data_IF_914103202043
#
_entry.id   IF_914103202043
#
_cell.length_a   1.000
_cell.length_b   1.000
_cell.length_c   1.000
_cell.angle_alpha   90.00
_cell.angle_beta   90.00
_cell.angle_gamma   90.00
#
_symmetry.space_group_name_H-M   'P 1'
#
loop_
_entity.id
_entity.type
_entity.pdbx_description
1 polymer ?
#
# COMPACT_ATOMS: atom_id res chain seq x y z
N UNK A 1 16.51 -27.64 6.16
CA UNK A 1 17.23 -26.50 5.15
C UNK A 1 17.67 -27.22 4.17
N UNK A 2 18.12 -28.47 3.96
CA UNK A 2 18.30 -28.50 2.39
C UNK A 2 17.61 -28.56 1.23
N UNK A 3 16.51 -28.51 1.43
CA UNK A 3 15.83 -28.74 0.25
C UNK A 3 15.12 -26.76 -0.41
N UNK A 4 15.66 -25.78 0.59
CA UNK A 4 15.44 -24.58 0.31
C UNK A 4 16.73 -24.09 -0.79
N UNK A 5 17.93 -24.44 -0.13
CA UNK A 5 19.03 -24.59 -1.07
C UNK A 5 18.93 -25.18 -2.52
N UNK A 6 18.76 -26.69 -2.25
CA UNK A 6 18.49 -27.60 -3.70
C UNK A 6 17.57 -26.93 -4.53
N UNK A 7 16.40 -26.20 -4.07
CA UNK A 7 15.41 -25.53 -4.69
C UNK A 7 15.76 -24.20 -5.42
N UNK A 8 16.64 -23.58 -4.84
CA UNK A 8 17.42 -22.38 -5.43
C UNK A 8 18.57 -22.74 -6.20
N UNK A 9 19.22 -23.79 -6.40
CA UNK A 9 20.32 -23.99 -7.01
C UNK A 9 20.00 -25.35 -8.05
N UNK A 10 18.77 -26.07 -8.81
CA UNK A 10 17.48 -26.76 -9.30
C UNK A 10 17.29 -25.90 -9.93
N UNK A 11 16.72 -24.46 -9.36
CA UNK A 11 15.14 -23.73 -10.43
C UNK A 11 14.26 -24.96 -9.79
N UNK A 12 13.69 -25.88 -9.05
CA UNK A 12 12.77 -26.51 -9.14
C UNK A 12 11.57 -26.01 -8.22
N UNK A 13 10.44 -26.18 -8.42
CA UNK A 13 9.48 -25.77 -7.45
C UNK A 13 9.41 -26.19 -6.04
N UNK A 14 9.05 -25.12 -5.81
CA UNK A 14 8.90 -25.48 -3.96
C UNK A 14 7.97 -26.32 -3.61
N UNK A 15 8.15 -26.89 -2.68
CA UNK A 15 7.01 -27.60 -2.20
C UNK A 15 5.59 -26.84 -1.48
N UNK A 16 4.40 -26.83 -1.66
CA UNK A 16 3.21 -25.99 -1.47
C UNK A 16 3.41 -25.54 -0.07
N UNK A 17 3.60 -26.54 0.75
CA UNK A 17 3.80 -26.37 2.17
C UNK A 17 4.31 -25.54 3.05
N UNK A 18 5.66 -24.65 2.25
CA UNK A 18 6.43 -23.62 2.35
C UNK A 18 5.63 -22.12 2.08
N UNK A 19 4.57 -22.32 1.14
CA UNK A 19 3.79 -20.91 1.36
C UNK A 19 2.65 -21.66 2.48
N UNK A 20 1.88 -22.48 2.95
CA UNK A 20 1.21 -22.69 3.41
C UNK A 20 1.71 -21.91 5.14
N UNK A 21 2.97 -22.59 5.44
CA UNK A 21 3.46 -22.34 6.70
C UNK A 21 3.61 -20.74 6.34
N UNK A 22 4.41 -20.33 5.24
CA UNK A 22 4.65 -18.37 5.41
C UNK A 22 3.73 -17.55 5.64
N UNK A 23 2.26 -18.05 5.14
CA UNK A 23 0.73 -17.71 5.36
C UNK A 23 0.48 -17.59 6.74
N UNK A 24 0.68 -18.70 7.03
CA UNK A 24 0.05 -18.96 8.90
C UNK A 24 1.32 -17.64 9.41
N UNK A 25 2.43 -17.81 9.50
CA UNK A 25 3.08 -17.07 10.25
C UNK A 25 3.02 -15.94 10.09
N UNK A 26 2.71 -15.31 8.93
CA UNK A 26 2.05 -14.12 8.67
C UNK A 26 1.23 -13.64 9.39
N UNK A 27 -0.08 -14.36 9.47
CA UNK A 27 -1.14 -13.95 9.39
C UNK A 27 -1.14 -14.34 11.33
N UNK A 28 -0.56 -14.93 12.35
CA UNK A 28 0.02 -14.79 13.37
C UNK A 28 0.81 -13.87 13.83
N UNK A 29 1.89 -13.19 13.02
CA UNK A 29 2.32 -12.75 13.65
C UNK A 29 2.53 -11.15 13.28
N UNK A 30 1.79 -11.32 11.61
CA UNK A 30 1.42 -9.83 11.29
C UNK A 30 2.75 -9.13 10.73
N UNK A 31 3.60 -9.87 10.60
CA UNK A 31 5.03 -9.02 10.08
C UNK A 31 5.44 -9.76 8.52
N UNK A 32 4.92 -8.73 8.05
CA UNK A 32 5.61 -8.64 6.60
C UNK A 32 6.74 -7.48 6.19
N UNK A 33 7.84 -8.44 6.22
CA UNK A 33 9.00 -7.86 5.61
C UNK A 33 9.64 -7.59 4.48
N UNK A 34 10.74 -7.55 4.06
CA UNK A 34 10.97 -7.73 2.74
C UNK A 34 11.66 -9.02 2.68
N UNK A 35 11.90 -9.75 3.56
CA UNK A 35 12.60 -11.06 3.33
C UNK A 35 11.19 -12.33 2.94
N UNK A 36 9.97 -11.89 4.17
CA UNK A 36 9.29 -12.56 3.55
C UNK A 36 8.32 -12.19 2.31
N UNK A 37 8.09 -11.07 2.01
CA UNK A 37 7.44 -10.40 0.56
C UNK A 37 8.70 -11.28 -0.70
N UNK A 38 9.63 -11.50 -0.49
CA UNK A 38 11.18 -12.11 -1.60
C UNK A 38 10.56 -13.25 -1.30
N UNK A 39 10.08 -14.02 -0.64
CA UNK A 39 9.96 -15.37 -0.51
C UNK A 39 8.58 -15.49 -0.96
N UNK A 40 7.55 -14.87 -0.56
CA UNK A 40 6.08 -14.91 -1.16
C UNK A 40 6.42 -14.75 -2.83
N UNK A 41 7.13 -13.94 -3.37
CA UNK A 41 7.21 -13.52 -4.58
C UNK A 41 7.90 -14.81 -5.37
N UNK A 42 9.00 -15.70 -4.80
CA UNK A 42 10.09 -16.67 -5.11
C UNK A 42 8.72 -17.81 -4.92
N UNK A 43 8.53 -17.85 -3.87
CA UNK A 43 7.20 -19.22 -3.96
C UNK A 43 6.23 -19.41 -5.17
N UNK A 44 5.42 -17.91 -5.33
CA UNK A 44 4.38 -17.40 -6.13
C UNK A 44 5.03 -17.88 -7.77
N UNK A 45 6.08 -17.35 -8.29
CA UNK A 45 6.86 -17.13 -9.50
C UNK A 45 7.06 -18.16 -9.90
N UNK A 46 7.57 -19.05 -9.18
CA UNK A 46 7.53 -21.04 -9.51
C UNK A 46 6.32 -21.56 -9.53
N UNK A 47 5.38 -21.07 -9.23
CA UNK A 47 4.03 -21.97 -8.94
C UNK A 47 2.82 -21.07 -9.99
N UNK A 48 3.66 -20.18 -10.95
CA UNK A 48 2.44 -19.38 -11.86
C UNK A 48 2.24 -20.40 -13.21
N UNK A 49 1.17 -20.75 -13.54
CA UNK A 49 0.55 -21.25 -14.56
C UNK A 49 0.71 -20.68 -15.68
N UNK A 50 0.51 -21.39 -17.00
CA UNK A 50 0.62 -20.69 -18.11
C UNK A 50 -0.34 -19.92 -18.57
N UNK A 51 -0.19 -19.00 -18.76
CA UNK A 51 -1.32 -17.59 -18.88
C UNK A 51 -1.78 -17.19 -17.67
N UNK A 52 -1.42 -17.49 -16.54
CA UNK A 52 -1.61 -16.05 -15.66
C UNK A 52 -0.51 -15.24 -15.59
N UNK A 53 -1.44 -14.15 -15.34
CA UNK A 53 -0.40 -12.68 -14.97
C UNK A 53 1.28 -12.92 -13.76
N UNK A 54 2.29 -12.23 -14.27
CA UNK A 54 3.62 -12.80 -13.98
C UNK A 54 3.90 -11.71 -12.31
N UNK A 55 4.21 -12.49 -11.43
CA UNK A 55 4.52 -11.85 -10.42
C UNK A 55 5.30 -10.75 -10.60
N UNK A 56 5.61 -9.60 -10.60
CA UNK A 56 6.41 -8.63 -10.68
C UNK A 56 7.27 -8.48 -9.68
N UNK A 57 8.32 -7.75 -9.01
CA UNK A 57 9.13 -7.38 -8.24
C UNK A 57 8.76 -6.12 -7.65
N UNK A 58 8.23 -5.47 -8.19
CA UNK A 58 7.37 -3.87 -7.79
C UNK A 58 6.03 -3.60 -7.32
N UNK A 59 5.92 -2.41 -7.34
CA UNK A 59 4.56 -2.53 -7.42
C UNK A 59 3.97 -1.82 -9.18
N UNK A 60 3.12 -2.93 -9.45
CA UNK A 60 2.64 -2.89 -11.01
C UNK A 60 1.47 -2.10 -10.96
N UNK A 61 1.23 -0.93 -11.47
CA UNK A 61 0.07 -0.29 -11.30
C UNK A 61 -1.09 -0.66 -12.30
N UNK A 62 -0.88 -1.26 -13.28
CA UNK A 62 -1.88 -1.91 -14.95
C UNK A 62 -2.03 -3.77 -13.90
N UNK A 63 -1.41 -3.90 -12.92
CA UNK A 63 -1.99 -5.36 -12.44
C UNK A 63 -3.84 -5.41 -12.36
N UNK A 64 -4.13 -6.30 -13.01
CA UNK A 64 -5.80 -6.77 -13.22
C UNK A 64 -6.21 -8.06 -12.12
N UNK A 65 -4.77 -8.63 -12.05
CA UNK A 65 -5.55 -10.09 -10.76
C UNK A 65 -6.25 -9.53 -9.52
N UNK A 66 -7.02 -9.84 -9.28
CA UNK A 66 -8.17 -9.24 -8.07
C UNK A 66 -7.72 -9.55 -6.58
N UNK A 67 -6.93 -10.05 -6.26
CA UNK A 67 -5.98 -10.66 -5.16
C UNK A 67 -4.96 -9.29 -4.91
N UNK A 68 -4.47 -8.97 -5.93
CA UNK A 68 -3.37 -8.57 -5.62
C UNK A 68 -3.77 -6.90 -5.87
N UNK A 69 -4.70 -6.57 -6.26
CA UNK A 69 -5.68 -5.36 -6.54
C UNK A 69 -6.27 -4.87 -5.00
N UNK A 70 -6.57 -6.35 -4.68
CA UNK A 70 -7.37 -5.78 -3.23
C UNK A 70 -6.38 -6.11 -2.25
N UNK A 71 -4.93 -6.15 -2.23
CA UNK A 71 -3.84 -5.97 -1.17
C UNK A 71 -3.39 -4.58 -1.29
N UNK A 72 -3.12 -3.71 -2.39
CA UNK A 72 -3.25 -2.28 -2.68
C UNK A 72 -4.54 -1.30 -2.27
N UNK A 73 -5.53 -1.81 -2.69
CA UNK A 73 -7.03 -1.41 -1.43
C UNK A 73 -6.68 -1.69 -0.74
N UNK A 74 -6.16 -2.39 0.40
CA UNK A 74 -6.18 -2.97 2.01
C UNK A 74 -5.00 -1.88 2.95
N UNK A 75 -3.74 -2.15 1.51
CA UNK A 75 -3.16 -1.20 1.93
C UNK A 75 -3.06 0.47 2.17
N UNK A 76 -4.29 0.91 1.33
CA UNK A 76 -4.80 2.76 0.98
C UNK A 76 -5.76 2.95 2.10
N UNK A 77 -6.56 1.75 2.27
CA UNK A 77 -7.37 2.05 3.70
C UNK A 77 -6.77 1.85 4.76
N UNK A 78 -5.90 0.82 5.64
CA UNK A 78 -4.87 1.46 6.08
C UNK A 78 -4.00 2.66 6.30
N UNK A 79 -3.59 3.33 5.30
CA UNK A 79 -3.04 4.51 5.21
C UNK A 79 -4.39 6.02 5.33
N UNK A 80 -5.43 5.64 4.89
CA UNK A 80 -6.26 6.66 5.19
C UNK A 80 -6.35 7.01 6.96
N UNK A 81 -6.90 5.25 7.96
CA UNK A 81 -6.52 5.53 9.19
C UNK A 81 -5.21 5.95 9.35
N UNK A 82 -3.95 6.21 8.93
CA UNK A 82 -2.80 6.57 9.54
C UNK A 82 -3.16 8.16 9.20
N UNK A 83 -3.48 8.41 8.06
CA UNK A 83 -3.19 9.52 7.86
C UNK A 83 -4.33 10.61 8.72
N UNK A 84 -5.29 10.08 8.47
CA UNK A 84 -6.60 10.73 9.43
C UNK A 84 -6.23 11.05 10.99
N UNK A 85 -5.52 9.89 11.74
CA UNK A 85 -5.50 9.52 13.40
C UNK A 85 -3.65 9.54 13.74
N UNK A 86 -2.98 9.71 12.66
CA UNK A 86 -1.50 9.86 12.91
C UNK A 86 -1.66 7.59 13.54
N UNK A 87 -0.12 7.94 14.66
CA UNK A 87 -0.05 6.66 14.92
C UNK A 87 -1.31 6.00 15.96
N UNK A 88 -1.88 5.08 15.63
CA UNK A 88 -2.65 4.73 16.62
C UNK A 88 -2.33 2.46 17.31
N UNK A 89 -3.01 2.74 18.11
CA UNK A 89 -2.70 1.85 18.90
C UNK A 89 -2.55 0.04 18.80
N UNK A 90 -3.89 -0.50 17.70
CA UNK A 90 -3.56 -1.15 17.00
C UNK A 90 -4.80 -0.80 15.32
N UNK A 91 -3.98 -0.80 14.45
CA UNK A 91 -4.63 -0.27 13.01
C UNK A 91 -5.36 -1.43 12.22
N UNK A 92 -5.77 -0.86 11.31
CA UNK A 92 -6.71 -1.74 10.10
C UNK A 92 -5.81 -3.18 10.06
N UNK A 93 -4.40 -2.74 9.80
CA UNK A 93 -3.84 -3.75 9.51
C UNK A 93 -3.25 -5.02 10.76
N UNK A 94 -3.68 -4.57 11.81
CA UNK A 94 -3.27 -5.65 12.90
C UNK A 94 -4.30 -5.60 13.37
N UNK A 95 -5.78 -5.32 12.97
CA UNK A 95 -6.67 -6.08 13.34
C UNK A 95 -7.63 -7.06 11.86
N UNK A 96 -7.74 -6.78 10.94
CA UNK A 96 -8.02 -6.95 9.84
C UNK A 96 -7.33 -7.95 8.85
N UNK A 97 -6.05 -8.06 8.77
CA UNK A 97 -4.97 -8.72 8.12
C UNK A 97 -5.07 -9.97 7.69
N UNK A 98 -5.89 -10.99 8.75
CA UNK A 98 -6.04 -12.34 9.06
C UNK A 98 -7.51 -12.33 8.50
N UNK A 99 -8.44 -11.99 8.20
CA UNK A 99 -9.64 -12.19 7.91
C UNK A 99 -9.50 -10.79 6.22
N UNK A 100 -8.82 -10.18 6.10
CA UNK A 100 -8.86 -9.51 4.81
C UNK A 100 -8.27 -10.73 3.98
N UNK A 101 -6.99 -11.12 4.29
CA UNK A 101 -6.36 -12.53 3.08
C UNK A 101 -7.25 -13.60 3.31
N UNK A 102 -8.03 -13.69 4.00
CA UNK A 102 -9.17 -15.11 3.54
C UNK A 102 -10.63 -15.06 3.33
N UNK A 103 -11.09 -13.62 3.93
CA UNK A 103 -12.05 -13.00 3.50
C UNK A 103 -12.66 -11.89 2.65
N UNK A 104 -12.34 -11.56 2.05
CA UNK A 104 -12.00 -10.18 1.17
C UNK A 104 -13.87 -9.86 1.30
N UNK A 105 -14.14 -10.51 0.53
CA UNK A 105 -15.64 -9.98 0.58
C UNK A 105 -16.35 -9.67 1.65
N UNK A 106 -16.32 -10.09 2.85
CA UNK A 106 -17.16 -10.32 3.69
C UNK A 106 -16.46 -8.93 4.47
N UNK A 107 -15.20 -8.75 4.84
CA UNK A 107 -14.93 -7.56 5.55
C UNK A 107 -14.79 -6.64 4.60
N UNK A 108 -14.61 -6.67 3.42
CA UNK A 108 -14.73 -5.37 2.39
C UNK A 108 -15.22 -4.23 3.48
N UNK A 109 -17.15 -4.39 3.13
CA UNK A 109 -17.99 -3.11 3.66
C UNK A 109 -17.37 -2.32 4.88
N UNK A 110 -17.17 -3.24 5.68
CA UNK A 110 -16.49 -2.69 6.75
C UNK A 110 -15.06 -1.56 7.29
N UNK A 111 -14.38 -1.98 6.33
CA UNK A 111 -13.55 -1.26 6.30
C UNK A 111 -13.74 0.17 5.62
N UNK A 112 -14.41 0.58 4.50
CA UNK A 112 -14.85 1.17 3.25
C UNK A 112 -15.94 2.07 4.50
N UNK A 113 -16.88 1.82 5.13
CA UNK A 113 -17.64 2.41 6.40
C UNK A 113 -16.09 3.51 7.20
N UNK A 114 -15.30 2.65 8.00
CA UNK A 114 -13.93 3.06 8.47
C UNK A 114 -13.39 4.25 7.46
N UNK A 115 -12.87 3.74 6.84
CA UNK A 115 -12.22 4.26 5.70
C UNK A 115 -13.28 6.07 5.04
N UNK A 116 -14.06 5.91 5.47
CA UNK A 116 -15.26 6.96 5.08
C UNK A 116 -14.87 8.27 5.93
N UNK A 117 -15.43 7.72 6.95
CA UNK A 117 -15.50 7.74 8.42
C UNK A 117 -13.90 8.90 8.64
N UNK A 118 -12.91 8.39 8.21
CA UNK A 118 -11.66 8.93 8.12
C UNK A 118 -11.30 10.17 7.45
N UNK A 119 -11.89 9.79 6.18
CA UNK A 119 -11.66 10.69 4.80
C UNK A 119 -12.44 12.13 5.02
N UNK A 120 -13.67 12.05 5.68
CA UNK A 120 -14.12 12.70 5.85
C UNK A 120 -13.61 13.62 7.36
N UNK A 121 -13.13 13.36 8.41
CA UNK A 121 -12.03 14.03 9.02
C UNK A 121 -11.06 14.62 8.26
N UNK A 122 -10.66 13.70 7.26
CA UNK A 122 -8.81 14.67 6.92
C UNK A 122 -9.42 15.81 5.79
N UNK A 123 -11.02 15.53 5.07
CA UNK A 123 -11.15 16.73 4.51
C UNK A 123 -11.93 18.07 5.29
N UNK A 124 -12.15 17.61 6.52
CA UNK A 124 -11.87 19.02 8.12
C UNK A 124 -10.88 20.10 8.55
N UNK A 125 -9.76 18.77 7.85
CA UNK A 125 -8.59 19.57 8.00
C UNK A 125 -8.04 20.29 6.76
N UNK A 126 -7.59 21.90 7.96
CA UNK A 126 -6.95 22.30 6.64
C UNK A 126 -5.79 22.13 6.27
N UNK A 127 -4.97 21.72 6.97
CA UNK A 127 -3.57 21.40 6.54
C UNK A 127 -3.22 19.58 5.71
N UNK A 128 -4.53 18.91 5.87
CA UNK A 128 -4.42 17.56 5.57
C UNK A 128 -5.78 17.26 4.26
N UNK A 129 -6.51 18.11 4.34
CA UNK A 129 -7.65 18.23 2.79
C UNK A 129 -7.35 18.12 1.89
N UNK A 130 -6.47 17.69 1.32
CA UNK A 130 -5.45 17.52 -0.41
C UNK A 130 -5.42 15.53 -0.06
N UNK A 131 -5.17 15.55 0.73
CA UNK A 131 -4.82 13.74 1.29
C UNK A 131 -5.87 13.28 0.83
N UNK A 132 -7.26 13.67 1.20
CA UNK A 132 -8.54 12.79 1.07
C UNK A 132 -8.82 12.76 -0.15
N UNK A 133 -8.44 13.39 -1.38
CA UNK A 133 -8.41 13.45 -2.24
C UNK A 133 -7.87 12.49 -3.44
N UNK A 134 -6.56 12.71 -3.04
CA UNK A 134 -5.53 11.91 -3.23
C UNK A 134 -5.91 10.38 -2.73
N UNK A 135 -6.30 10.11 -1.67
CA UNK A 135 -6.58 8.75 -1.23
C UNK A 135 -7.48 7.98 -1.89
N UNK A 136 -8.84 9.36 -1.93
CA UNK A 136 -9.95 8.72 -2.65
C UNK A 136 -9.72 8.39 -4.05
N UNK A 137 -9.13 9.23 -5.01
CA UNK A 137 -8.65 8.67 -6.23
C UNK A 137 -7.72 7.66 -6.49
N UNK A 138 -6.78 7.28 -5.54
CA UNK A 138 -6.40 5.89 -5.75
C UNK A 138 -7.19 4.55 -5.04
N UNK A 139 -8.53 4.80 -4.28
CA UNK A 139 -9.50 3.48 -4.24
C UNK A 139 -10.35 3.55 -5.51
N UNK A 140 -10.59 4.79 -6.43
CA UNK A 140 -11.05 4.54 -7.43
C UNK A 140 -10.50 4.47 -8.80
N UNK A 141 -9.04 4.61 -9.07
CA UNK A 141 -8.20 4.38 -9.34
C UNK A 141 -8.26 2.59 -9.36
N UNK A 142 -8.14 1.75 -8.25
CA UNK A 142 -8.03 0.30 -7.59
C UNK A 142 -9.82 -0.44 -7.94
N UNK A 143 -10.53 0.70 -8.10
CA UNK A 143 -11.90 -0.31 -8.04
C UNK A 143 -12.12 -0.37 -9.81
N UNK A 144 -11.47 0.72 -10.80
CA UNK A 144 -11.34 0.09 -12.02
C UNK A 144 -10.61 -0.66 -12.54
N UNK A 145 -9.58 -0.66 -12.10
CA UNK A 145 -8.63 -1.92 -12.30
C UNK A 145 -9.46 -3.48 -11.88
N UNK A 146 -10.16 -3.61 -10.90
CA UNK A 146 -10.98 -4.65 -10.36
C UNK A 146 -11.69 -5.02 -11.71
N UNK A 147 -12.39 -3.80 -12.30
CA UNK A 147 -13.48 -3.75 -13.09
C UNK A 147 -14.85 -4.47 -12.26
N UNK A 148 -16.25 -4.27 -13.37
CA UNK A 148 -17.36 -4.99 -12.80
C UNK A 148 -17.21 -6.39 -11.66
N UNK A 149 -16.29 -6.98 -11.55
CA UNK A 149 -16.10 -7.94 -10.71
C UNK A 149 -15.91 -7.78 -8.95
N UNK A 150 -16.79 -8.55 -8.48
CA UNK A 150 -17.03 -8.47 -7.36
C UNK A 150 -15.62 -9.06 -6.60
N UNK A 151 -15.20 -8.54 -5.71
CA UNK A 151 -13.91 -9.01 -4.57
C UNK A 151 -14.22 -10.14 -4.09
N UNK A 152 -13.53 -11.53 -4.60
CA UNK A 152 -13.68 -12.97 -4.61
C UNK A 152 -13.79 -13.02 -3.02
N UNK A 153 -15.01 -13.90 -2.33
CA UNK A 153 -15.54 -14.56 -1.30
C UNK A 153 -14.54 -14.96 -0.01
N UNK A 154 -13.78 -15.70 -0.37
CA UNK A 154 -12.27 -16.53 -0.40
C UNK A 154 -11.23 -16.32 -1.11
N UNK A 155 -9.85 -16.15 -0.47
CA UNK A 155 -8.57 -16.04 -1.35
C UNK A 155 -8.17 -17.67 -0.92
N UNK A 156 -7.44 -18.40 -2.57
CA UNK A 156 -6.69 -19.39 -2.42
C UNK A 156 -5.17 -18.91 -1.42
N UNK A 157 -4.60 -20.13 -1.43
CA UNK A 157 -3.22 -19.89 -0.81
C UNK A 157 -2.06 -18.99 -1.69
N UNK A 158 -2.32 -19.29 -2.68
CA UNK A 158 -1.79 -17.96 -3.85
C UNK A 158 -2.10 -16.96 -4.05
N UNK A 159 -3.33 -16.69 -4.29
CA UNK A 159 -4.57 -15.36 -4.13
C UNK A 159 -3.99 -14.84 -2.46
N UNK A 160 -3.88 -15.44 -1.78
CA UNK A 160 -3.79 -14.69 0.18
C UNK A 160 -2.19 -14.41 -0.27
N UNK A 161 -1.10 -15.08 -1.23
CA UNK A 161 0.38 -14.49 -1.50
C UNK A 161 0.24 -13.39 -2.33
N UNK A 162 -0.69 -13.11 -3.31
CA UNK A 162 -0.74 -11.98 -3.83
C UNK A 162 -1.07 -10.81 -3.80
N UNK A 163 -2.27 -11.33 -2.47
CA UNK A 163 -2.63 -9.97 -1.66
C UNK A 163 -1.62 -9.52 -0.43
N UNK A 164 -0.96 -9.97 0.02
CA UNK A 164 0.51 -10.16 1.03
C UNK A 164 1.11 -9.40 -0.16
N UNK A 165 2.09 -9.63 -1.11
CA UNK A 165 2.15 -8.73 -1.90
C UNK A 165 2.18 -7.54 -2.88
N UNK A 166 1.02 -7.14 -3.14
CA UNK A 166 -0.14 -6.27 -3.65
C UNK A 166 -0.13 -5.08 -2.23
N UNK A 167 -0.37 -5.86 -0.72
CA UNK A 167 -0.21 -4.98 0.31
C UNK A 167 1.36 -4.20 0.45
N UNK A 168 2.66 -5.40 0.57
CA UNK A 168 3.86 -4.99 0.45
C UNK A 168 4.05 -3.77 -0.29
N UNK A 169 3.96 -3.70 -1.75
CA UNK A 169 4.41 -3.28 -3.22
C UNK A 169 3.21 -1.81 -2.72
N UNK A 170 2.72 -1.87 -2.16
CA UNK A 170 1.78 -0.38 -2.15
C UNK A 170 2.41 0.26 -0.99
N UNK A 171 2.56 -0.28 0.13
CA UNK A 171 3.17 0.16 1.40
C UNK A 171 4.30 0.63 1.05
N UNK A 172 5.60 -0.20 0.51
CA UNK A 172 6.78 0.61 -0.02
C UNK A 172 6.87 1.79 -1.29
N UNK A 173 6.14 1.58 -1.84
CA UNK A 173 5.63 2.83 -2.82
C UNK A 173 5.56 4.15 -2.11
N UNK A 174 4.15 4.15 -1.50
CA UNK A 174 3.58 4.69 -0.24
C UNK A 174 4.90 5.69 0.49
N UNK A 175 5.94 4.83 1.18
CA UNK A 175 7.00 5.36 1.36
C UNK A 175 8.44 5.86 0.78
N UNK A 176 8.55 5.52 -0.90
CA UNK A 176 8.97 6.22 -1.65
C UNK A 176 8.67 7.13 -1.65
N UNK A 177 7.30 7.48 -2.02
CA UNK A 177 6.98 9.21 -2.35
C UNK A 177 6.95 10.04 -1.34
N UNK A 178 6.48 8.96 0.39
CA UNK A 178 6.94 9.90 1.19
C UNK A 178 8.28 11.01 1.47
N UNK A 179 9.02 10.07 1.30
CA UNK A 179 10.66 10.28 0.98
C UNK A 179 11.05 11.15 0.32
N UNK A 180 10.66 10.79 -1.40
CA UNK A 180 11.20 11.94 -2.68
C UNK A 180 10.08 13.19 -2.14
N UNK A 181 9.26 13.36 -1.46
CA UNK A 181 8.77 14.53 -0.64
C UNK A 181 9.46 15.44 0.19
N UNK A 182 9.64 14.62 1.05
CA UNK A 182 10.71 15.26 2.20
C UNK A 182 12.13 15.89 1.49
N UNK A 183 12.67 15.07 0.47
CA UNK A 183 14.02 15.49 0.15
C UNK A 183 13.73 16.47 -0.46
N UNK A 184 12.64 16.96 -1.64
CA UNK A 184 12.48 18.14 -2.17
C UNK A 184 12.04 19.23 -1.46
N UNK A 185 11.12 19.30 -0.43
CA UNK A 185 11.10 20.58 1.06
C UNK A 185 12.42 20.91 1.55
N UNK A 186 13.54 19.92 1.75
CA UNK A 186 14.51 19.98 2.10
C UNK A 186 15.42 21.08 1.20
N UNK A 187 15.61 21.16 -0.19
CA UNK A 187 16.10 21.36 -1.09
C UNK A 187 15.80 23.00 -1.48
N UNK A 188 14.56 23.09 -1.21
CA UNK A 188 14.20 24.61 -1.88
C UNK A 188 14.85 25.59 -1.31
N UNK A 189 15.43 26.66 -1.19
CA UNK A 189 16.00 27.60 -0.63
C UNK A 189 14.81 28.75 -0.09
N UNK A 190 14.83 29.22 1.30
CA UNK A 190 13.80 30.12 1.59
C UNK A 190 13.75 31.55 0.99
N UNK A 191 12.94 31.49 -0.07
CA UNK A 191 12.39 32.88 -0.75
C UNK A 191 12.99 33.96 0.03
N UNK A 192 14.06 34.91 -0.33
CA UNK A 192 14.27 36.10 0.28
C UNK A 192 13.53 37.31 0.72
N UNK A 193 13.03 37.34 2.03
CA UNK A 193 12.29 38.90 2.56
C UNK A 193 12.67 39.71 1.44
N UNK A 194 12.26 40.28 0.02
CA UNK A 194 12.51 41.44 -0.63
C UNK A 194 12.18 42.61 1.07
N UNK A 195 13.02 42.91 1.34
CA UNK A 195 13.20 44.20 2.07
C UNK A 195 12.51 45.49 1.23
N UNK A 196 11.25 46.15 1.61
CA UNK A 196 10.75 47.26 1.12
C UNK A 196 11.41 48.19 2.26
N UNK A 197 12.56 48.83 0.99
CA UNK A 197 12.89 49.93 1.07
C UNK A 197 12.45 51.46 1.26
N UNK A 198 12.00 51.87 2.82
CA UNK A 198 11.15 52.54 2.74
C UNK A 198 12.26 54.28 2.25
N UNK A 199 11.72 54.69 0.97
CA UNK A 199 12.28 55.50 0.20
C UNK A 199 11.31 57.02 1.16
N UNK A 200 11.79 57.82 2.19
CA UNK A 200 11.77 59.37 2.21
C UNK A 200 12.54 59.87 1.52
N UNK A 201 11.85 60.66 0.45
CA UNK A 201 12.17 62.10 0.02
C UNK A 201 11.55 63.44 0.72
N UNK A 202 12.26 64.22 1.21
CA UNK A 202 11.67 65.42 1.28
C UNK A 202 11.97 66.56 0.42
N UNK A 203 10.85 66.86 -0.17
CA UNK A 203 10.78 69.00 -0.92
C UNK A 203 11.80 68.58 -2.46
N UNK A 204 11.31 69.95 -3.16
CA UNK A 204 11.15 71.04 -2.47
C UNK A 204 10.36 71.79 -2.78
N UNK A 205 9.78 72.81 -2.38
CA UNK A 205 9.06 74.29 -1.95
C UNK A 205 8.79 75.01 -3.81
N UNK A 206 7.71 75.46 -3.84
CA UNK A 206 7.45 76.88 -4.36
C UNK A 206 6.14 77.29 -4.04
#
# INVERSE_FOLDING_TARGET
RPRLLRAALTDTRLPPQFLARLLQRIGSDRRLDSARAALLRLLLTRSIRPGEEPVTPELDPDARHPAYVWGRMFATLARIQRDALGEVNAGIEDRFLRVAMTRPQAVYPSLLDKANKHLSRLRRSSDKGGWATLRERRLAELHELLGPRPLPATLTAEDQGRFLLGLYHQRADDLRAMREQAAKTKNTPPSGDTDHSDDTEEGPTA
#
